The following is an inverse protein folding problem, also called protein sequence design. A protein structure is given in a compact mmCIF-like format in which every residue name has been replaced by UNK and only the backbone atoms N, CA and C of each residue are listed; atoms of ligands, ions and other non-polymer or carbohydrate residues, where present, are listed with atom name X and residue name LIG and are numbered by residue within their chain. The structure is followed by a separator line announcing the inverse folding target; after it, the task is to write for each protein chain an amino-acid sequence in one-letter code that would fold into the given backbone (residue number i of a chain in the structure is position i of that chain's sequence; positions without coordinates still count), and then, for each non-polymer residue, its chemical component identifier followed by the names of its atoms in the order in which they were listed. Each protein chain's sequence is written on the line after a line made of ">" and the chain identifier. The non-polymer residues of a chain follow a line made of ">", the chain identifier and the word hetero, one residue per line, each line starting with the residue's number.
data_IF_498668532086
#
_entry.id   IF_498668532086
#
_cell.length_a   1.000
_cell.length_b   1.000
_cell.length_c   1.000
_cell.angle_alpha   90.00
_cell.angle_beta   90.00
_cell.angle_gamma   90.00
#
_symmetry.space_group_name_H-M   'P 1'
#
loop_
_entity.id
_entity.type
_entity.pdbx_description
1 polymer ?
#
# COMPACT_ATOMS: atom_id res chain seq x y z
N UNK A 1 -9.93 7.52 13.63
CA UNK A 1 -10.17 6.66 13.47
C UNK A 1 -11.84 6.43 14.08
N UNK A 2 -12.52 5.48 14.06
CA UNK A 2 -13.63 6.08 14.75
C UNK A 2 -14.02 4.58 15.73
N UNK A 3 -13.63 3.23 15.58
CA UNK A 3 -13.20 2.23 16.48
C UNK A 3 -11.82 1.32 16.27
N UNK A 4 -11.22 1.73 17.37
CA UNK A 4 -9.76 1.18 17.46
C UNK A 4 -9.06 1.97 16.61
N UNK A 5 -7.76 1.61 17.20
CA UNK A 5 -6.33 1.76 16.24
C UNK A 5 -5.96 1.13 14.84
N UNK A 6 -5.53 1.64 14.12
CA UNK A 6 -4.62 1.11 12.74
C UNK A 6 -3.35 1.41 12.65
N UNK A 7 -2.52 1.23 12.21
CA UNK A 7 -1.23 0.97 11.36
C UNK A 7 -0.94 1.92 9.89
N UNK A 8 -0.67 2.81 9.97
CA UNK A 8 -0.09 3.66 8.61
C UNK A 8 0.97 3.07 8.19
N UNK A 9 1.66 2.77 7.35
CA UNK A 9 3.11 2.33 6.91
C UNK A 9 3.48 3.31 5.92
N UNK A 10 4.10 4.03 6.40
CA UNK A 10 4.58 5.44 5.32
C UNK A 10 6.01 5.18 4.61
N UNK A 11 6.64 5.58 3.17
CA UNK A 11 7.94 5.91 2.96
C UNK A 11 7.63 7.73 2.97
N UNK A 12 8.64 8.10 3.47
CA UNK A 12 8.34 9.54 4.20
C UNK A 12 10.22 9.73 3.89
N UNK A 13 10.56 10.42 3.22
CA UNK A 13 11.59 11.04 3.04
C UNK A 13 12.94 10.23 2.47
N UNK A 14 12.31 8.86 1.87
CA UNK A 14 13.17 7.55 1.77
C UNK A 14 12.98 6.66 3.04
N UNK A 15 12.51 7.10 4.05
CA UNK A 15 12.43 6.37 5.21
C UNK A 15 11.53 5.67 5.60
N UNK A 16 11.13 4.80 6.09
CA UNK A 16 10.03 3.48 6.50
C UNK A 16 9.76 4.20 7.86
N UNK A 17 8.20 4.75 7.78
CA UNK A 17 7.89 4.95 9.03
C UNK A 17 6.81 4.52 9.43
N UNK A 18 6.34 3.74 10.70
CA UNK A 18 4.83 3.29 11.30
C UNK A 18 4.29 4.57 11.65
N UNK A 19 3.34 5.11 11.49
CA UNK A 19 2.34 5.86 12.28
C UNK A 19 1.16 4.98 12.73
N UNK A 20 0.87 5.33 13.90
CA UNK A 20 -0.05 4.49 14.55
C UNK A 20 -1.40 5.49 14.80
N UNK A 21 -2.55 5.25 14.23
CA UNK A 21 -3.46 6.50 14.11
C UNK A 21 -4.41 5.42 15.39
N UNK A 22 -4.80 6.20 16.17
CA UNK A 22 -5.27 5.40 17.28
C UNK A 22 -7.03 5.98 17.09
N UNK A 23 -7.85 5.85 18.23
CA UNK A 23 -8.97 6.27 17.95
C UNK A 23 -9.44 7.28 18.61
N UNK A 24 -10.51 7.83 17.80
CA UNK A 24 -10.60 9.74 17.72
C UNK A 24 -9.64 10.64 17.11
N UNK A 25 -8.06 9.49 16.65
CA UNK A 25 -7.52 10.70 15.51
C UNK A 25 -8.12 11.30 14.80
N UNK A 26 -7.14 12.32 14.05
CA UNK A 26 -7.74 12.93 12.76
C UNK A 26 -6.25 12.95 12.39
N UNK A 27 -5.90 12.41 11.14
CA UNK A 27 -4.51 12.31 10.47
C UNK A 27 -4.96 12.78 8.87
N UNK A 28 -4.01 14.00 8.02
CA UNK A 28 -4.27 13.97 7.07
C UNK A 28 -2.60 13.72 6.30
N UNK A 29 -2.96 12.75 5.02
CA UNK A 29 -1.94 12.49 4.53
C UNK A 29 -1.27 13.14 3.02
N UNK A 30 -0.12 13.69 3.12
CA UNK A 30 0.08 14.86 1.92
C UNK A 30 0.21 13.57 0.35
N UNK A 31 -0.06 14.48 -0.24
CA UNK A 31 -0.17 13.59 -1.75
C UNK A 31 1.06 13.17 -2.21
N UNK A 32 1.19 12.41 -2.82
CA UNK A 32 2.32 11.46 -3.62
C UNK A 32 3.27 10.61 -2.14
N UNK A 33 3.11 10.69 -1.01
CA UNK A 33 3.96 9.40 -0.05
C UNK A 33 3.24 8.21 0.00
N UNK A 34 4.03 7.30 -0.69
CA UNK A 34 4.11 6.07 -0.83
C UNK A 34 3.83 5.33 0.89
N UNK A 35 2.28 4.44 1.06
CA UNK A 35 1.51 3.95 2.29
C UNK A 35 0.91 2.60 1.94
N UNK A 36 0.96 2.15 2.92
CA UNK A 36 0.39 1.23 3.00
C UNK A 36 -0.53 0.87 4.31
N UNK A 37 -2.18 0.85 4.25
CA UNK A 37 -2.86 1.46 5.37
C UNK A 37 -3.22 -0.68 5.97
N UNK A 38 -2.66 -0.37 7.55
CA UNK A 38 -3.05 -1.99 8.22
C UNK A 38 -3.99 -1.78 8.86
N UNK A 39 -5.01 -2.30 8.86
CA UNK A 39 -6.48 -2.84 9.91
C UNK A 39 -6.05 -4.07 10.70
N UNK A 40 -6.48 -3.74 12.22
CA UNK A 40 -6.84 -4.57 12.85
C UNK A 40 -8.47 -5.15 12.97
N UNK A 41 -8.41 -6.46 13.76
CA UNK A 41 -9.77 -6.89 13.90
C UNK A 41 -10.96 -5.89 14.95
N UNK A 42 -11.92 -5.93 14.18
CA UNK A 42 -12.70 -5.14 15.15
C UNK A 42 -12.69 -3.36 15.37
N UNK A 43 -12.01 -3.06 14.11
CA UNK A 43 -11.81 -1.75 14.25
C UNK A 43 -12.70 -0.87 12.84
N UNK A 44 -12.78 0.59 13.38
CA UNK A 44 -13.72 1.11 11.99
C UNK A 44 -12.76 1.90 11.96
N UNK A 45 -12.83 2.87 10.46
CA UNK A 45 -12.12 3.96 9.99
C UNK A 45 -13.08 4.60 9.14
N UNK A 46 -13.14 6.08 9.10
CA UNK A 46 -13.25 6.59 7.71
C UNK A 46 -12.10 7.13 7.05
N UNK A 47 -12.37 6.89 5.64
CA UNK A 47 -11.26 8.12 4.70
C UNK A 47 -12.14 8.59 3.74
N UNK A 48 -11.13 9.80 3.69
CA UNK A 48 -12.01 10.61 2.74
C UNK A 48 -10.68 10.98 1.65
N UNK A 49 -11.13 10.66 0.46
CA UNK A 49 -10.32 10.72 -0.76
C UNK A 49 -11.19 12.01 -1.66
N UNK A 50 -10.21 12.98 -2.19
CA UNK A 50 -10.95 13.26 -3.61
C UNK A 50 -10.67 12.34 -4.83
N UNK A 51 -11.86 13.13 -5.83
CA UNK A 51 -11.71 12.54 -7.40
C UNK A 51 -10.29 13.03 -7.95
N UNK A 52 -9.63 12.14 -8.72
CA UNK A 52 -8.75 12.37 -9.49
C UNK A 52 -8.59 13.77 -10.94
N UNK A 53 -8.19 14.67 -10.51
CA UNK A 53 -7.87 15.21 -11.76
C UNK A 53 -7.49 14.60 -12.87
N UNK A 54 -7.92 15.21 -14.17
CA UNK A 54 -7.44 14.30 -15.28
C UNK A 54 -6.08 14.66 -15.68
N UNK A 55 -5.39 13.56 -16.20
CA UNK A 55 -3.92 13.16 -16.32
C UNK A 55 -3.27 12.93 -15.08
N UNK A 56 -4.20 12.81 -13.98
CA UNK A 56 -3.37 12.18 -12.71
C UNK A 56 -3.51 10.96 -12.19
N UNK A 57 -2.61 10.27 -13.07
CA UNK A 57 -2.77 8.96 -12.20
C UNK A 57 -1.94 8.46 -10.70
N UNK A 58 -2.91 7.22 -10.69
CA UNK A 58 -2.46 6.78 -9.22
C UNK A 58 -1.10 5.43 -9.68
N UNK A 59 -0.39 5.25 -8.72
CA UNK A 59 0.23 3.87 -8.45
C UNK A 59 0.12 3.01 -7.47
N UNK A 60 0.22 1.64 -7.80
CA UNK A 60 0.54 0.70 -7.00
C UNK A 60 1.42 0.09 -6.96
N UNK A 61 2.52 -0.19 -5.80
CA UNK A 61 3.89 -0.52 -5.86
C UNK A 61 4.13 -1.41 -5.10
N UNK A 62 5.04 -2.46 -4.91
CA UNK A 62 5.51 -3.75 -4.31
C UNK A 62 7.46 -3.41 -3.49
N UNK A 63 7.61 -2.83 -2.49
CA UNK A 63 8.21 -2.92 -2.38
C UNK A 63 8.96 -4.16 -1.86
N UNK A 64 10.65 -4.65 -1.62
CA UNK A 64 10.92 -6.15 -1.72
C UNK A 64 11.44 -6.14 0.41
N UNK A 65 10.81 -7.13 0.44
CA UNK A 65 11.00 -7.51 2.62
C UNK A 65 12.17 -7.38 2.76
N UNK A 66 13.14 -8.07 2.09
CA UNK A 66 14.52 -8.02 2.41
C UNK A 66 15.23 -6.41 2.05
N UNK A 67 15.64 -5.80 1.11
CA UNK A 67 16.41 -5.15 0.82
C UNK A 67 15.87 -3.40 0.65
N UNK A 68 14.31 -3.38 0.77
CA UNK A 68 13.74 -2.48 0.24
C UNK A 68 13.70 -1.75 -1.14
N UNK A 69 14.03 -2.24 -2.12
CA UNK A 69 14.22 -1.89 -3.52
C UNK A 69 12.82 -1.81 -3.93
N UNK A 70 12.24 -1.34 -4.49
CA UNK A 70 11.21 -1.22 -5.63
C UNK A 70 11.08 -2.63 -6.40
N UNK A 71 10.21 -3.63 -6.29
CA UNK A 71 9.92 -5.33 -6.82
C UNK A 71 9.27 -4.61 -8.01
N UNK A 72 8.13 -4.18 -7.80
CA UNK A 72 6.84 -3.79 -9.10
C UNK A 72 6.14 -2.50 -8.50
N UNK A 73 6.33 -1.53 -9.97
CA UNK A 73 4.93 -0.87 -9.99
C UNK A 73 3.60 -0.74 -10.82
N UNK A 74 2.88 -0.37 -10.86
CA UNK A 74 2.03 -0.41 -11.42
C UNK A 74 1.39 1.04 -11.68
N UNK A 75 1.16 1.86 -12.60
CA UNK A 75 0.22 3.06 -12.94
C UNK A 75 -0.75 3.30 -13.30
N UNK A 76 -1.80 3.63 -12.99
CA UNK A 76 -3.41 3.59 -13.55
C UNK A 76 -4.01 4.91 -13.53
N UNK A 77 -4.91 5.30 -13.88
CA UNK A 77 -5.92 6.20 -13.77
C UNK A 77 -6.84 5.49 -12.81
N UNK A 78 -7.20 6.32 -11.93
CA UNK A 78 -8.27 5.54 -10.97
C UNK A 78 -9.65 6.28 -10.89
N UNK A 79 -10.34 5.41 -11.90
CA UNK A 79 -11.74 5.39 -11.61
C UNK A 79 -12.69 4.70 -10.95
N UNK A 80 -12.43 3.52 -10.23
CA UNK A 80 -12.89 2.68 -9.60
C UNK A 80 -11.82 1.97 -8.87
N UNK A 81 -11.41 2.67 -7.48
CA UNK A 81 -10.31 2.20 -6.92
C UNK A 81 -10.87 0.91 -6.54
N UNK A 82 -11.97 0.23 -5.70
CA UNK A 82 -11.87 -1.24 -5.30
C UNK A 82 -11.76 -2.38 -6.50
N UNK A 83 -11.92 -2.16 -8.20
CA UNK A 83 -11.68 -3.05 -8.61
C UNK A 83 -9.94 -2.91 -9.01
N UNK A 84 -9.87 -1.46 -9.40
CA UNK A 84 -8.50 -1.68 -9.96
C UNK A 84 -7.23 -1.97 -9.06
N UNK A 85 -7.48 -2.09 -7.86
CA UNK A 85 -6.77 -2.03 -6.95
C UNK A 85 -6.46 -3.81 -7.06
N UNK A 86 -7.57 -4.23 -6.92
CA UNK A 86 -7.64 -6.10 -6.85
C UNK A 86 -7.09 -6.80 -8.21
N UNK A 87 -7.43 -5.98 -9.25
CA UNK A 87 -6.86 -6.28 -10.51
C UNK A 87 -5.29 -6.03 -10.60
N UNK A 88 -4.68 -4.62 -10.30
CA UNK A 88 -2.94 -4.87 -9.91
C UNK A 88 -2.39 -6.15 -8.91
N UNK A 89 -3.09 -6.42 -7.63
CA UNK A 89 -3.04 -7.20 -7.06
C UNK A 89 -2.79 -8.67 -7.52
N UNK A 90 -4.06 -8.91 -8.27
CA UNK A 90 -4.10 -10.75 -9.07
C UNK A 90 -2.82 -10.41 -10.04
N UNK A 91 -2.68 -9.55 -10.81
CA UNK A 91 -0.95 -9.40 -11.49
C UNK A 91 0.06 -9.08 -11.18
N UNK A 92 0.32 -8.63 -10.19
CA UNK A 92 1.68 -9.02 -9.43
C UNK A 92 1.59 -10.48 -8.52
N UNK A 93 0.42 -11.10 -7.82
CA UNK A 93 0.40 -12.38 -7.51
C UNK A 93 0.80 -13.63 -8.67
N UNK A 94 0.33 -13.20 -9.87
CA UNK A 94 0.16 -14.15 -10.77
C UNK A 94 1.33 -14.62 -11.51
N UNK A 95 2.28 -13.52 -11.23
CA UNK A 95 3.54 -13.30 -12.41
C UNK A 95 4.89 -13.46 -11.10
N UNK A 96 5.79 -14.49 -11.32
CA UNK A 96 6.73 -14.99 -10.52
C UNK A 96 7.54 -13.77 -10.77
N UNK A 97 8.07 -12.94 -11.84
CA UNK A 97 9.18 -12.28 -12.07
C UNK A 97 8.84 -11.22 -12.05
N UNK A 98 7.63 -10.62 -11.67
CA UNK A 98 7.13 -9.33 -11.29
C UNK A 98 7.25 -9.27 -9.34
N UNK A 99 7.12 -10.34 -8.54
CA UNK A 99 7.47 -10.94 -7.66
C UNK A 99 8.94 -10.98 -6.90
N UNK A 100 9.56 -10.89 -7.70
CA UNK A 100 11.48 -11.65 -7.81
C UNK A 100 11.88 -10.46 -7.69
N UNK A 101 12.52 -9.53 -6.37
CA UNK A 101 13.27 -8.45 -6.17
C UNK A 101 14.78 -8.82 -7.47
N UNK A 102 14.51 -7.75 -8.24
CA UNK A 102 16.04 -7.98 -9.36
C UNK A 102 17.17 -7.53 -8.46
N UNK A 103 17.33 -6.88 -7.15
CA UNK A 103 18.46 -6.78 -6.82
C UNK A 103 19.01 -7.63 -5.55
N UNK A 104 18.16 -8.53 -5.13
CA UNK A 104 18.11 -9.54 -4.09
C UNK A 104 17.77 -10.93 -4.27
N UNK A 105 16.84 -11.33 -5.50
CA UNK A 105 16.78 -12.84 -5.83
C UNK A 105 15.34 -12.79 -4.72
N UNK A 106 15.10 -12.41 -3.84
CA UNK A 106 13.82 -12.13 -2.62
C UNK A 106 12.51 -12.08 -3.56
N UNK A 107 11.48 -13.71 -3.03
CA UNK A 107 10.69 -13.88 -3.76
C UNK A 107 9.64 -12.76 -2.88
N UNK A 108 8.84 -12.19 -3.30
CA UNK A 108 7.63 -11.22 -2.94
C UNK A 108 6.27 -11.57 -2.79
N UNK A 109 5.32 -11.36 -1.85
CA UNK A 109 4.26 -11.22 -2.07
C UNK A 109 3.10 -10.31 -1.92
N UNK A 110 2.26 -10.21 -2.14
CA UNK A 110 1.20 -9.09 -1.74
C UNK A 110 0.12 -9.09 -0.71
N UNK A 111 0.57 -10.43 -0.16
CA UNK A 111 0.15 -10.93 1.40
C UNK A 111 0.95 -11.07 2.39
N UNK A 112 0.85 -11.45 3.75
CA UNK A 112 1.58 -11.38 4.52
C UNK A 112 1.60 -13.38 4.40
N UNK A 113 2.51 -14.38 4.66
CA UNK A 113 2.68 -15.23 4.40
C UNK A 113 2.36 -16.28 6.06
N UNK A 114 1.83 -17.22 6.00
CA UNK A 114 1.72 -18.04 7.32
C UNK A 114 3.40 -18.53 7.92
N UNK A 115 3.52 -17.69 8.69
CA UNK A 115 5.30 -17.74 9.36
C UNK A 115 4.46 -19.82 10.54
N UNK A 116 4.68 -20.85 9.88
CA UNK A 116 4.46 -22.15 10.14
C UNK A 116 5.29 -22.27 11.63
#
# INVERSE_FOLDING_TARGET
>A
MYKGSMLLKVLDDGNFKDIHIHEGDSFLLPGNVPHNPVRFTNTIGIVVEQDRPKGVNDQIRWYCSNCKEIVHNKEFYCSDLGTQIKEGILEFDSDLEKRTCKRCNTLNYSRPQKVF
#
